data_IF_739155405604
#
_entry.id   IF_739155405604
#
_cell.length_a   1.000
_cell.length_b   1.000
_cell.length_c   1.000
_cell.angle_alpha   90.00
_cell.angle_beta   90.00
_cell.angle_gamma   90.00
#
_symmetry.space_group_name_H-M   'P 1'
#
loop_
_entity.id
_entity.type
_entity.pdbx_description
1 polymer ?
#
# COMPACT_ATOMS: atom_id res chain seq x y z
N UNK A 1 -5.46 6.02 -16.94
CA UNK A 1 -7.17 5.73 -17.18
C UNK A 1 -7.62 4.73 -17.48
N UNK A 2 -7.49 4.88 -18.92
CA UNK A 2 -7.23 3.85 -20.34
C UNK A 2 -6.89 2.12 -20.38
N UNK A 3 -5.99 2.27 -19.03
CA UNK A 3 -4.76 1.38 -19.19
C UNK A 3 -4.72 0.20 -17.69
N UNK A 4 -5.26 1.04 -16.42
CA UNK A 4 -6.03 0.43 -15.30
C UNK A 4 -7.85 -0.36 -15.56
N UNK A 5 -8.12 -0.30 -16.38
CA UNK A 5 -9.23 -0.47 -16.84
C UNK A 5 -11.03 -0.25 -15.67
N UNK A 6 -11.85 -0.69 -16.00
CA UNK A 6 -12.82 -0.34 -14.70
C UNK A 6 -13.44 1.18 -14.09
N UNK A 7 -13.78 2.08 -15.18
CA UNK A 7 -14.57 3.23 -14.63
C UNK A 7 -13.72 3.85 -13.74
N UNK A 8 -12.70 4.35 -14.17
CA UNK A 8 -11.08 4.63 -13.06
C UNK A 8 -11.62 4.55 -11.74
N UNK A 9 -11.41 2.92 -11.80
CA UNK A 9 -11.89 2.30 -10.13
C UNK A 9 -10.27 2.61 -9.45
N UNK A 10 -8.93 2.57 -9.88
CA UNK A 10 -7.98 2.89 -9.07
C UNK A 10 -8.26 4.29 -8.50
N UNK A 11 -8.64 5.05 -8.82
CA UNK A 11 -8.54 6.68 -8.69
C UNK A 11 -9.99 6.60 -7.41
N UNK A 12 -10.94 6.37 -7.63
CA UNK A 12 -12.06 5.93 -6.99
C UNK A 12 -11.63 5.36 -5.29
N UNK A 13 -10.91 4.10 -5.67
CA UNK A 13 -10.31 3.49 -4.24
C UNK A 13 -9.37 4.47 -4.36
N UNK A 14 -8.73 4.92 -4.04
CA UNK A 14 -7.72 6.00 -3.58
C UNK A 14 -8.37 7.00 -2.63
N UNK A 15 -9.29 7.45 -3.40
CA UNK A 15 -10.64 8.89 -2.36
C UNK A 15 -11.04 8.24 -1.57
N UNK A 16 -11.98 6.48 -2.23
CA UNK A 16 -12.09 6.12 -0.78
C UNK A 16 -11.40 5.83 0.52
N UNK A 17 -10.58 5.26 0.40
CA UNK A 17 -9.40 4.92 1.18
C UNK A 17 -8.70 6.25 1.55
N UNK A 18 -8.61 7.21 1.27
CA UNK A 18 -7.66 8.01 1.75
C UNK A 18 -9.06 9.26 2.61
N UNK A 19 -10.12 8.92 2.12
CA UNK A 19 -11.48 9.39 3.48
C UNK A 19 -11.32 8.37 4.31
N UNK A 20 -11.59 7.20 4.17
CA UNK A 20 -11.22 6.27 5.39
C UNK A 20 -9.95 6.16 6.15
N UNK A 21 -9.41 6.27 5.80
CA UNK A 21 -7.57 6.78 6.50
C UNK A 21 -7.74 8.47 7.23
N UNK A 22 -8.00 9.06 6.56
CA UNK A 22 -8.19 10.80 7.36
C UNK A 22 -9.38 10.56 8.79
N UNK A 23 -10.87 10.09 8.41
CA UNK A 23 -11.60 10.38 8.60
C UNK A 23 -11.96 9.41 9.91
N UNK A 24 -12.16 7.84 9.35
CA UNK A 24 -12.00 6.93 10.62
C UNK A 24 -10.99 6.58 11.47
N UNK A 25 -9.85 5.96 10.39
CA UNK A 25 -8.58 5.12 11.34
C UNK A 25 -7.93 6.59 12.08
N UNK A 26 -7.82 7.75 11.21
CA UNK A 26 -7.12 8.81 11.82
C UNK A 26 -5.14 8.60 11.46
N UNK A 27 -4.84 7.81 10.67
CA UNK A 27 -3.80 7.49 10.39
C UNK A 27 -2.74 8.03 9.08
N UNK A 28 -3.37 9.02 8.51
CA UNK A 28 -2.86 10.04 7.52
C UNK A 28 -2.82 11.34 7.91
N UNK A 29 -1.23 11.66 7.86
CA UNK A 29 -0.72 13.12 8.37
C UNK A 29 0.92 12.85 8.44
N UNK A 30 2.04 12.75 7.28
CA UNK A 30 3.19 12.31 7.70
C UNK A 30 4.03 13.33 8.59
N UNK A 31 3.55 14.74 8.49
CA UNK A 31 3.92 15.86 8.88
C UNK A 31 3.52 15.61 11.03
N UNK A 32 2.58 14.70 10.91
CA UNK A 32 2.49 14.16 12.48
C UNK A 32 2.92 13.13 12.79
N UNK A 33 4.14 12.64 11.81
CA UNK A 33 4.36 10.42 11.71
C UNK A 33 3.52 9.58 11.73
N UNK A 34 2.16 10.02 11.01
CA UNK A 34 1.59 9.18 10.32
C UNK A 34 1.64 8.58 9.10
N UNK A 35 0.99 7.87 8.46
CA UNK A 35 1.62 7.72 6.80
C UNK A 35 1.06 8.75 5.91
N UNK A 36 2.20 8.92 4.90
CA UNK A 36 2.39 9.68 3.91
C UNK A 36 1.33 9.52 3.32
N UNK A 37 0.68 10.45 2.68
CA UNK A 37 -0.09 10.09 0.85
C UNK A 37 1.01 9.02 -0.04
N UNK A 38 1.76 9.62 0.27
CA UNK A 38 2.53 8.16 -1.05
C UNK A 38 2.62 6.93 -1.06
N UNK A 39 3.01 7.03 0.47
CA UNK A 39 2.78 5.35 1.02
C UNK A 39 1.83 5.21 1.34
N UNK A 40 0.64 5.41 1.55
CA UNK A 40 -0.70 4.61 1.41
C UNK A 40 -1.35 4.56 0.03
N UNK A 41 -0.75 5.14 -1.05
CA UNK A 41 -1.17 5.56 -2.79
C UNK A 41 -0.33 3.78 -2.73
N UNK A 42 1.47 3.45 -2.52
CA UNK A 42 1.85 2.88 -2.76
C UNK A 42 1.59 1.20 -2.46
N UNK A 43 0.68 1.88 -1.03
CA UNK A 43 -0.12 0.59 -0.48
C UNK A 43 -1.28 0.23 -1.21
N UNK A 44 -2.11 1.04 -1.53
CA UNK A 44 -3.40 0.81 -2.49
C UNK A 44 -2.85 0.50 -4.01
N UNK A 45 -1.56 0.62 -4.32
CA UNK A 45 -1.39 0.08 -5.73
C UNK A 45 -0.74 -1.16 -6.03
N UNK A 46 -0.07 -1.95 -4.62
CA UNK A 46 0.09 -3.29 -4.20
C UNK A 46 -1.07 -3.91 -4.42
N UNK A 47 -2.11 -3.29 -3.82
CA UNK A 47 -3.15 -4.44 -3.81
C UNK A 47 -4.10 -4.89 -4.89
N UNK A 48 -4.60 -3.43 -5.37
CA UNK A 48 -4.30 -3.50 -7.30
C UNK A 48 -3.68 -4.48 -7.99
N UNK A 49 -2.24 -4.46 -7.80
CA UNK A 49 -1.69 -5.35 -8.44
C UNK A 49 -1.50 -6.81 -7.99
N UNK A 50 -1.88 -7.13 -6.72
CA UNK A 50 -2.30 -8.67 -6.44
C UNK A 50 -3.87 -9.12 -6.83
N UNK A 51 -4.56 -8.17 -6.84
CA UNK A 51 -5.82 -8.36 -6.56
C UNK A 51 -6.59 -8.05 -7.94
N UNK A 52 -6.21 -7.83 -9.21
CA UNK A 52 -6.62 -6.74 -9.90
C UNK A 52 -7.97 -7.60 -10.96
N UNK A 53 -7.69 -8.71 -10.97
CA UNK A 53 -8.15 -9.89 -11.96
C UNK A 53 -10.12 -9.75 -11.31
N UNK A 54 -9.81 -9.76 -9.49
CA UNK A 54 -11.16 -9.79 -8.93
C UNK A 54 -12.09 -8.85 -8.26
N UNK A 55 -10.85 -7.19 -8.35
CA UNK A 55 -11.51 -6.23 -7.57
C UNK A 55 -12.58 -5.40 -8.95
N UNK A 56 -14.04 -5.33 -7.75
CA UNK A 56 -15.06 -4.87 -9.11
C UNK A 56 -15.03 -3.51 -8.75
N UNK A 57 -14.93 -2.99 -7.61
CA UNK A 57 -15.36 -2.12 -6.70
C UNK A 57 -14.53 -1.11 -5.94
N UNK A 58 -14.58 -0.11 -5.64
CA UNK A 58 -13.85 0.86 -4.94
C UNK A 58 -14.06 0.11 -3.29
N UNK A 59 -15.39 -0.29 -2.67
CA UNK A 59 -15.57 -0.98 -1.39
C UNK A 59 -15.13 -2.36 -1.61
N UNK A 60 -14.66 -2.77 -2.05
CA UNK A 60 -13.89 -4.43 -2.73
C UNK A 60 -12.41 -3.93 -2.01
N UNK A 61 -11.73 -2.90 -2.84
CA UNK A 61 -11.14 -2.52 -2.77
C UNK A 61 -10.46 -2.06 -1.45
N UNK A 62 -11.31 -1.40 -0.89
CA UNK A 62 -11.24 -0.97 0.57
C UNK A 62 -10.82 -2.11 1.75
N UNK A 63 -12.21 -3.36 1.50
CA UNK A 63 -12.48 -4.52 2.12
C UNK A 63 -10.90 -5.66 1.73
N UNK A 64 -10.24 -5.71 0.34
CA UNK A 64 -8.55 -6.55 0.43
C UNK A 64 -8.02 -5.49 1.06
N UNK A 65 -7.95 -4.23 1.19
CA UNK A 65 -6.50 -3.49 1.80
C UNK A 65 -6.58 -3.60 3.38
N UNK A 66 -8.10 -3.27 4.02
CA UNK A 66 -7.70 -3.84 4.94
C UNK A 66 -7.81 -4.76 5.65
N UNK A 67 -7.93 -5.97 4.89
CA UNK A 67 -7.78 -7.87 5.29
C UNK A 67 -6.78 -8.01 5.11
N UNK A 68 -5.92 -7.26 3.63
CA UNK A 68 -4.63 -7.75 3.67
C UNK A 68 -3.57 -6.98 4.51
N UNK A 69 -3.73 -6.10 5.14
CA UNK A 69 -2.85 -4.99 5.78
C UNK A 69 -3.22 -5.65 6.97
N UNK A 70 -4.45 -6.04 7.58
CA UNK A 70 -4.71 -6.36 8.86
C UNK A 70 -3.40 -7.68 9.65
N UNK A 71 -2.97 -8.52 8.42
CA UNK A 71 -2.89 -9.35 8.21
C UNK A 71 -1.20 -9.46 8.26
N UNK A 72 -0.66 -8.58 7.99
CA UNK A 72 0.40 -8.42 7.36
C UNK A 72 1.32 -8.46 8.38
N UNK A 73 2.45 -9.27 7.93
CA UNK A 73 3.77 -8.83 9.28
C UNK A 73 4.65 -7.82 9.38
N UNK A 74 3.85 -6.55 9.71
CA UNK A 74 4.81 -5.75 9.83
C UNK A 74 6.15 -5.66 10.50
N UNK A 75 6.34 -7.19 11.16
CA UNK A 75 7.77 -6.77 12.51
C UNK A 75 9.04 -7.29 11.25
N UNK A 76 8.92 -8.14 10.64
CA UNK A 76 9.16 -8.99 9.88
C UNK A 76 9.71 -8.28 8.68
N UNK A 77 8.82 -7.45 7.96
CA UNK A 77 8.45 -7.31 6.75
C UNK A 77 8.50 -5.72 6.13
N UNK A 78 8.96 -5.38 5.28
CA UNK A 78 8.23 -4.28 4.85
C UNK A 78 7.97 -4.41 3.16
N UNK A 79 7.04 -3.24 2.85
CA UNK A 79 6.10 -3.67 1.15
C UNK A 79 6.70 -2.89 0.26
N UNK A 80 6.77 -3.28 -0.94
CA UNK A 80 7.54 -2.89 -1.92
C UNK A 80 6.37 -3.72 -3.28
N UNK A 81 6.71 -2.75 -4.34
CA UNK A 81 5.33 -3.14 -5.45
C UNK A 81 5.50 -4.70 -6.08
N UNK A 82 7.02 -5.38 -5.93
CA UNK A 82 7.41 -6.03 -6.34
C UNK A 82 6.68 -6.95 -5.02
N UNK A 83 6.18 -7.18 -3.84
CA UNK A 83 6.30 -7.58 -2.44
C UNK A 83 6.63 -7.36 -1.27
N UNK A 84 6.85 -8.26 -0.49
CA UNK A 84 7.16 -8.04 0.88
C UNK A 84 8.35 -8.53 0.82
N UNK A 85 9.21 -7.44 1.50
CA UNK A 85 10.74 -7.49 1.01
C UNK A 85 10.98 -7.87 2.79
N UNK A 86 11.91 -8.82 2.81
CA UNK A 86 12.25 -9.29 4.63
C UNK A 86 13.58 -7.96 4.69
N UNK A 87 12.93 -7.79 5.89
CA UNK A 87 13.67 -6.34 6.68
C UNK A 87 15.42 -6.78 7.18
N UNK A 88 15.68 -8.16 7.15
CA UNK A 88 16.80 -8.77 7.60
C UNK A 88 17.59 -9.04 6.35
N UNK A 89 17.01 -9.19 5.05
CA UNK A 89 17.62 -8.82 3.90
C UNK A 89 18.35 -7.87 3.43
N UNK A 90 17.47 -6.55 4.17
CA UNK A 90 18.12 -5.05 3.64
C UNK A 90 19.80 -4.86 4.43
N UNK A 91 20.17 -5.41 5.60
CA UNK A 91 20.88 -5.30 6.05
C UNK A 91 22.34 -5.89 5.33
N UNK A 92 22.02 -6.61 4.54
CA UNK A 92 23.22 -7.00 3.22
C UNK A 92 23.34 -6.07 2.51
N UNK A 93 22.43 -5.68 2.61
CA UNK A 93 22.31 -4.29 1.19
C UNK A 93 22.99 -3.25 1.74
N UNK A 94 22.73 -2.64 2.74
CA UNK A 94 23.97 -1.44 3.62
C UNK A 94 24.84 -1.89 3.61
N UNK A 95 25.47 -2.95 4.50
CA UNK A 95 26.84 -3.30 3.93
C UNK A 95 27.87 -3.21 2.66
N UNK A 96 27.30 -3.35 1.84
CA UNK A 96 27.83 -3.13 0.09
C UNK A 96 28.47 -1.63 -0.05
N UNK A 97 27.39 -0.92 0.92
CA UNK A 97 28.13 0.75 0.27
C UNK A 97 29.25 1.30 0.74
N UNK A 98 29.97 0.46 1.97
CA UNK A 98 31.44 1.19 2.03
C UNK A 98 32.32 0.68 2.06
N UNK A 99 32.87 0.13 0.89
CA UNK A 99 33.78 -0.85 0.48
C UNK A 99 34.14 -0.38 -1.29
N UNK A 100 34.36 0.88 -0.86
CA UNK A 100 35.49 1.50 -2.14
C UNK A 100 36.39 2.60 -1.45
#
# INVERSE_FOLDING_TARGET
>A
DRLAGKDHLFKRSIILIKAWCYYESRILGAHHGLISTYALETLVLYIFHVFHASLTGPLEVLYRFLDYYAKFDWDNYCISLDGPVCKSSLSSLTGKKYVN
#
